data_IF_602474887718
#
_entry.id   IF_602474887718
#
_cell.length_a   1.000
_cell.length_b   1.000
_cell.length_c   1.000
_cell.angle_alpha   90.00
_cell.angle_beta   90.00
_cell.angle_gamma   90.00
#
_symmetry.space_group_name_H-M   'P 1'
#
loop_
_entity.id
_entity.type
_entity.pdbx_description
1 polymer ?
#
# COMPACT_ATOMS: atom_id res chain seq x y z
N UNK A 1 -1.16 33.71 -16.32
CA UNK A 1 -1.91 32.74 -15.91
C UNK A 1 -0.80 31.70 -15.82
N UNK A 2 -0.74 30.50 -15.18
CA UNK A 2 -0.30 29.42 -15.10
C UNK A 2 -1.14 28.67 -15.55
N UNK A 3 -0.38 27.70 -17.02
CA UNK A 3 -1.24 27.21 -17.60
C UNK A 3 -1.50 25.99 -16.41
N UNK A 4 -3.01 25.28 -16.52
CA UNK A 4 -3.55 24.15 -15.48
C UNK A 4 -2.66 22.88 -16.46
N UNK A 5 -2.13 22.19 -16.10
CA UNK A 5 -1.82 21.34 -17.02
C UNK A 5 -2.67 20.16 -16.25
N UNK A 6 -4.01 20.16 -17.83
CA UNK A 6 -4.97 19.19 -17.56
C UNK A 6 -4.75 17.50 -17.91
N UNK A 7 -3.11 17.40 -17.94
CA UNK A 7 -2.91 16.15 -18.31
C UNK A 7 -2.02 15.07 -16.82
N UNK A 8 -1.66 16.17 -16.17
CA UNK A 8 -1.20 15.52 -14.62
C UNK A 8 -1.60 14.82 -13.68
N UNK A 9 -2.92 14.86 -13.63
CA UNK A 9 -3.75 14.40 -13.31
C UNK A 9 -4.70 13.25 -13.61
N UNK A 10 -4.45 12.60 -14.61
CA UNK A 10 -4.81 11.94 -15.19
C UNK A 10 -4.78 10.12 -14.89
N UNK A 11 -3.36 10.11 -14.04
CA UNK A 11 -2.12 9.28 -13.87
C UNK A 11 -3.02 9.12 -12.25
N UNK A 12 -3.81 9.39 -11.80
CA UNK A 12 -4.46 9.64 -10.43
C UNK A 12 -5.19 8.42 -10.54
N UNK A 13 -5.11 7.88 -9.28
CA UNK A 13 -5.58 6.62 -8.69
C UNK A 13 -7.00 6.80 -8.92
N UNK A 14 -7.04 5.62 -9.85
CA UNK A 14 -9.04 5.83 -9.91
C UNK A 14 -9.30 4.66 -9.09
N UNK A 15 -10.18 4.30 -7.96
CA UNK A 15 -10.67 2.81 -7.40
C UNK A 15 -11.67 2.81 -8.82
N UNK A 16 -11.32 0.78 -8.18
CA UNK A 16 -12.21 0.35 -9.72
C UNK A 16 -11.41 0.09 -10.63
N UNK A 17 -10.13 0.69 -11.09
CA UNK A 17 -9.83 0.70 -12.68
C UNK A 17 -9.47 -0.75 -12.75
N UNK A 18 -9.59 -1.77 -13.75
CA UNK A 18 -9.45 -3.17 -14.48
C UNK A 18 -8.60 -3.52 -13.26
N UNK A 19 -9.54 -4.01 -12.44
CA UNK A 19 -8.70 -5.43 -10.91
C UNK A 19 -8.67 -4.87 -10.06
N UNK A 20 -8.05 -3.55 -9.64
CA UNK A 20 -7.97 -2.66 -8.82
C UNK A 20 -9.27 -2.59 -7.44
N UNK A 21 -8.92 -2.93 -6.57
CA UNK A 21 -10.27 -3.49 -5.16
C UNK A 21 -9.72 -2.24 -4.19
N UNK A 22 -10.96 -1.25 -4.00
CA UNK A 22 -11.28 -0.16 -3.27
C UNK A 22 -12.08 0.95 -3.44
N UNK A 23 -12.01 2.04 -2.36
CA UNK A 23 -12.96 2.80 -2.91
C UNK A 23 -11.56 3.96 -2.20
N UNK A 24 -10.96 4.09 -1.78
CA UNK A 24 -9.66 4.76 -1.56
C UNK A 24 -8.48 4.14 -1.77
N UNK A 25 -7.17 5.27 -2.35
CA UNK A 25 -5.88 4.78 -1.68
C UNK A 25 -5.58 6.36 -0.54
N UNK A 26 -4.61 5.78 0.55
CA UNK A 26 -4.73 6.41 2.04
C UNK A 26 -3.40 6.35 2.38
N UNK A 27 -2.54 5.72 1.81
CA UNK A 27 -1.26 5.85 1.63
C UNK A 27 -0.35 6.16 0.02
N UNK A 28 0.37 6.48 0.03
CA UNK A 28 1.39 6.49 -0.88
C UNK A 28 3.39 6.83 -0.46
N UNK A 29 3.76 5.87 -1.17
CA UNK A 29 5.14 6.31 0.06
C UNK A 29 6.42 5.20 -1.57
N UNK A 30 7.19 6.36 -1.97
CA UNK A 30 8.03 6.05 -2.79
C UNK A 30 9.50 4.89 -2.11
N UNK A 31 9.49 4.08 -2.82
CA UNK A 31 10.56 2.89 -2.76
C UNK A 31 11.31 2.36 -3.73
N UNK A 32 12.62 1.87 -3.94
CA UNK A 32 13.02 1.03 -4.93
C UNK A 32 12.25 1.71 -6.62
N UNK A 33 12.72 3.24 -6.16
CA UNK A 33 12.45 3.85 -7.95
C UNK A 33 10.91 3.68 -8.46
N UNK A 34 10.64 2.97 -7.42
CA UNK A 34 8.49 2.95 -7.51
C UNK A 34 7.82 3.80 -6.67
N UNK A 35 6.47 4.07 -7.40
CA UNK A 35 5.66 4.56 -6.16
C UNK A 35 4.29 3.14 -5.84
N UNK A 36 4.70 3.09 -3.95
CA UNK A 36 3.65 2.42 -4.11
C UNK A 36 2.64 3.15 -3.09
N UNK A 37 1.59 2.31 -3.14
CA UNK A 37 0.08 2.80 -2.29
C UNK A 37 -0.17 1.80 -1.51
N UNK A 38 -1.16 1.75 -0.67
CA UNK A 38 -1.89 1.14 0.43
C UNK A 38 -3.29 1.71 -0.33
N UNK A 39 -4.15 1.05 -0.27
CA UNK A 39 -5.49 0.72 -1.14
C UNK A 39 -6.54 0.35 0.06
N UNK A 40 -7.86 1.17 0.36
CA UNK A 40 -9.03 0.12 1.66
C UNK A 40 -9.99 0.63 1.24
N UNK A 41 -10.83 0.39 2.17
CA UNK A 41 -12.65 0.90 1.69
C UNK A 41 -12.93 1.60 3.44
N UNK A 42 -13.17 2.78 2.26
CA UNK A 42 -14.24 3.29 3.44
C UNK A 42 -15.89 3.53 3.70
N UNK A 43 -15.94 3.04 4.80
CA UNK A 43 -17.52 3.27 5.12
C UNK A 43 -18.35 2.56 4.64
N UNK A 44 -17.80 1.05 3.67
CA UNK A 44 -18.36 0.55 2.84
C UNK A 44 -18.36 -1.07 3.09
N UNK A 45 -19.41 -1.70 3.41
CA UNK A 45 -18.86 -3.30 3.96
C UNK A 45 -18.76 -3.84 2.43
N UNK A 46 -17.46 -4.62 2.71
CA UNK A 46 -16.39 -5.29 1.94
C UNK A 46 -16.67 -6.52 1.80
N UNK A 47 -16.49 -7.40 0.83
CA UNK A 47 -16.37 -8.36 0.46
C UNK A 47 -14.98 -8.86 0.16
N UNK A 48 -14.51 -7.74 -0.80
CA UNK A 48 -12.82 -7.72 -1.22
C UNK A 48 -11.50 -7.17 -0.08
N UNK A 49 -10.81 -7.74 -0.09
CA UNK A 49 -9.66 -7.28 0.34
C UNK A 49 -8.97 -6.08 0.04
N UNK A 50 -8.44 -5.24 1.05
CA UNK A 50 -7.02 -3.90 1.07
C UNK A 50 -6.00 -4.32 -0.11
N UNK A 51 -5.52 -3.50 -0.83
CA UNK A 51 -4.41 -4.13 -1.47
C UNK A 51 -3.25 -3.01 -1.39
N UNK A 52 -2.08 -3.98 -1.33
CA UNK A 52 -1.18 -2.54 -1.99
C UNK A 52 -0.93 -2.48 -3.47
N UNK A 53 -0.50 -1.74 -3.72
CA UNK A 53 -0.51 -1.52 -5.14
C UNK A 53 0.94 -1.14 -5.50
N UNK A 54 1.38 -0.98 -6.55
CA UNK A 54 2.37 -0.16 -7.06
C UNK A 54 2.26 0.57 -8.93
N UNK A 55 3.02 1.02 -9.19
CA UNK A 55 3.11 2.17 -10.14
C UNK A 55 4.73 2.15 -10.63
N UNK A 56 5.11 1.60 -11.48
CA UNK A 56 6.23 1.21 -11.91
C UNK A 56 7.07 2.83 -12.92
N UNK A 57 6.00 3.51 -13.33
CA UNK A 57 6.11 4.99 -14.22
C UNK A 57 4.90 5.69 -13.84
N UNK A 58 5.34 7.21 -13.96
CA UNK A 58 4.41 8.55 -14.13
C UNK A 58 3.23 8.07 -15.06
N UNK A 59 3.64 7.79 -16.28
CA UNK A 59 3.24 7.28 -17.35
C UNK A 59 2.29 5.73 -17.60
N UNK A 60 2.35 4.91 -16.57
CA UNK A 60 1.90 3.56 -16.15
C UNK A 60 1.34 3.54 -15.94
N UNK A 61 0.11 2.12 -15.21
CA UNK A 61 -0.89 1.60 -14.71
C UNK A 61 -0.66 1.23 -13.08
N UNK A 62 -1.35 1.60 -12.50
CA UNK A 62 -0.93 0.55 -10.82
C UNK A 62 -1.52 -1.00 -10.93
N UNK A 63 -0.48 -1.67 -10.53
CA UNK A 63 -0.58 -3.10 -10.69
C UNK A 63 -0.39 -3.61 -9.24
N UNK A 64 -1.38 -4.48 -8.91
CA UNK A 64 -1.48 -5.07 -7.47
C UNK A 64 -0.01 -5.80 -7.41
N UNK A 65 0.83 -5.24 -6.19
CA UNK A 65 1.76 -6.20 -5.58
C UNK A 65 1.47 -6.99 -4.23
N UNK A 66 0.18 -7.01 -3.50
CA UNK A 66 0.06 -7.92 -2.40
C UNK A 66 -1.51 -7.47 -2.12
N UNK A 67 -2.17 -8.54 -1.97
CA UNK A 67 -3.22 -8.60 -0.53
C UNK A 67 -2.62 -9.05 0.60
N UNK A 68 -2.36 -8.60 1.91
CA UNK A 68 -1.76 -8.88 3.11
C UNK A 68 -2.69 -9.93 3.88
N UNK A 69 -4.15 -9.59 3.78
CA UNK A 69 -4.98 -10.46 4.39
C UNK A 69 -6.76 -10.56 3.63
N UNK A 70 -7.31 -11.80 3.26
CA UNK A 70 -8.36 -11.83 2.94
C UNK A 70 -9.08 -11.16 3.71
N UNK A 71 -8.91 -10.71 5.00
CA UNK A 71 -10.01 -10.17 5.63
C UNK A 71 -10.06 -8.31 6.33
N UNK A 72 -8.33 -8.13 5.43
CA UNK A 72 -7.59 -6.95 5.10
C UNK A 72 -9.07 -5.98 4.75
N UNK A 73 -9.64 -4.49 5.36
CA UNK A 73 -10.42 -3.71 5.28
C UNK A 73 -9.90 -2.68 4.40
N UNK A 74 -8.50 -2.41 5.36
CA UNK A 74 -7.63 -1.28 4.91
C UNK A 74 -6.71 -1.63 5.07
N UNK A 75 -5.13 -1.01 4.12
CA UNK A 75 -4.22 -0.58 5.08
C UNK A 75 -3.51 1.15 5.24
N UNK A 76 -3.61 0.49 6.54
CA UNK A 76 -3.18 1.89 7.81
C UNK A 76 -2.03 2.64 7.97
N UNK A 77 -1.12 1.73 7.62
CA UNK A 77 0.34 2.24 7.51
C UNK A 77 1.28 1.50 6.41
N UNK A 78 1.60 2.22 5.49
CA UNK A 78 2.31 2.03 4.20
C UNK A 78 4.09 3.09 4.41
N UNK A 79 5.48 2.06 5.10
CA UNK A 79 6.12 2.79 5.51
C UNK A 79 7.73 2.20 5.18
N UNK A 80 8.45 3.03 4.39
CA UNK A 80 9.90 2.38 4.94
C UNK A 80 10.56 2.12 5.55
N UNK A 81 10.71 0.95 6.20
CA UNK A 81 11.55 0.52 7.47
C UNK A 81 13.08 0.00 7.18
N UNK A 82 14.65 1.06 7.92
CA UNK A 82 15.68 0.08 7.96
C UNK A 82 15.95 -0.31 9.07
N UNK A 83 16.02 -1.74 8.80
CA UNK A 83 16.70 -2.59 9.50
C UNK A 83 18.48 -2.69 9.75
N UNK A 84 18.63 -2.78 11.25
CA UNK A 84 19.92 -2.85 11.17
C UNK A 84 20.75 -3.60 12.16
N UNK A 85 19.66 -4.75 12.85
CA UNK A 85 20.03 -5.80 13.47
C UNK A 85 18.76 -7.07 13.15
N UNK A 86 19.15 -8.44 13.17
CA UNK A 86 18.30 -8.99 12.96
C UNK A 86 17.09 -9.86 14.18
N UNK A 87 16.29 -10.89 14.61
CA UNK A 87 15.37 -11.19 15.32
C UNK A 87 16.32 -11.30 17.13
N UNK A 88 17.54 -12.11 16.81
CA UNK A 88 18.22 -12.15 17.42
C UNK A 88 19.45 -10.91 18.34
N UNK A 89 18.79 -9.87 17.67
CA UNK A 89 19.26 -8.48 18.42
C UNK A 89 20.93 -8.41 17.70
N UNK A 90 21.42 -9.26 16.62
CA UNK A 90 22.64 -9.30 16.31
C UNK A 90 23.10 -8.43 14.74
N UNK A 91 23.94 -7.40 14.87
CA UNK A 91 23.78 -6.29 13.60
C UNK A 91 23.82 -6.70 12.43
N UNK A 92 23.23 -6.69 11.23
CA UNK A 92 23.22 -6.92 10.04
C UNK A 92 24.57 -6.65 9.40
N UNK A 93 25.20 -7.08 8.46
CA UNK A 93 26.18 -7.30 7.47
C UNK A 93 26.49 -5.42 6.39
N UNK A 94 25.02 -5.15 6.35
CA UNK A 94 24.72 -4.24 5.94
C UNK A 94 23.19 -3.76 6.52
N UNK A 95 22.37 -2.05 6.61
CA UNK A 95 21.32 -2.11 6.52
C UNK A 95 20.25 -2.44 6.07
N UNK A 96 19.00 -3.14 6.11
CA UNK A 96 18.31 -3.44 5.03
C UNK A 96 17.13 -2.23 5.14
N UNK A 97 16.68 -2.05 4.02
CA UNK A 97 15.49 -1.58 3.79
C UNK A 97 14.33 -2.16 3.09
N UNK A 98 13.18 -2.32 4.19
CA UNK A 98 11.95 -2.88 3.43
C UNK A 98 10.45 -2.21 3.31
N UNK A 99 9.94 -1.87 3.03
CA UNK A 99 8.65 -1.37 2.49
C UNK A 99 7.69 -2.73 3.36
N UNK A 100 7.09 -1.69 4.62
CA UNK A 100 6.16 -2.67 5.38
C UNK A 100 4.67 -2.11 5.57
N UNK A 101 3.79 -2.44 5.85
CA UNK A 101 2.63 -2.56 5.46
C UNK A 101 1.57 -2.73 6.78
N UNK A 102 0.82 -2.34 7.61
CA UNK A 102 -0.06 -2.77 8.34
C UNK A 102 -1.53 -2.14 7.64
N UNK A 103 -2.57 -3.41 8.36
CA UNK A 103 -3.77 -3.57 7.78
C UNK A 103 -4.85 -3.11 8.91
N UNK A 104 -5.72 -2.57 8.98
CA UNK A 104 -6.97 -2.93 9.34
C UNK A 104 -7.78 -4.73 9.24
N UNK A 105 -8.15 -5.32 10.19
CA UNK A 105 -8.68 -6.87 10.14
C UNK A 105 -10.16 -6.62 10.29
N UNK A 106 -10.99 -6.89 9.55
CA UNK A 106 -12.08 -6.27 9.53
C UNK A 106 -12.99 -7.91 9.27
N UNK A 107 -12.95 -8.65 10.37
CA UNK A 107 -13.65 -9.99 10.56
C UNK A 107 -14.37 -10.06 11.84
N UNK A 108 -15.97 -10.07 11.26
CA UNK A 108 -16.73 -10.76 12.06
C UNK A 108 -16.98 -9.41 13.47
N UNK A 109 -16.83 -8.24 13.05
CA UNK A 109 -17.01 -7.11 14.14
C UNK A 109 -15.54 -6.87 15.18
N UNK A 110 -14.68 -7.76 14.79
CA UNK A 110 -13.14 -7.62 15.62
C UNK A 110 -12.64 -6.57 15.03
N UNK A 111 -12.26 -5.56 15.20
CA UNK A 111 -11.69 -4.45 14.43
C UNK A 111 -10.34 -4.63 15.26
N UNK A 112 -9.06 -4.94 14.61
CA UNK A 112 -7.98 -5.01 15.10
C UNK A 112 -6.86 -4.55 13.79
N UNK A 113 -6.13 -3.70 14.65
CA UNK A 113 -4.70 -3.48 13.25
C UNK A 113 -3.56 -4.27 13.27
N UNK A 114 -2.95 -5.05 12.16
CA UNK A 114 -2.23 -6.11 12.22
C UNK A 114 -0.89 -5.72 11.27
N UNK A 115 0.20 -6.16 11.64
CA UNK A 115 1.56 -5.20 10.91
C UNK A 115 0.91 -6.81 9.69
N UNK A 116 1.50 -6.58 8.81
CA UNK A 116 2.33 -7.35 7.51
C UNK A 116 3.24 -7.11 7.07
N UNK A 117 4.72 -7.71 7.45
CA UNK A 117 5.97 -7.34 7.23
C UNK A 117 6.11 -7.93 6.07
N UNK A 118 5.95 -7.17 4.68
CA UNK A 118 6.29 -7.73 3.23
C UNK A 118 7.65 -7.34 3.17
N UNK A 119 8.39 -8.41 2.84
CA UNK A 119 9.78 -8.09 2.30
C UNK A 119 9.49 -8.05 0.38
N UNK A 120 9.23 -7.01 -0.16
CA UNK A 120 9.15 -6.56 -1.37
C UNK A 120 10.54 -5.57 -1.25
#
# INVERSE_FOLDING_TARGET
EQAMNFHGWHSSYQAGQRGLNGTEMVQLTPFDGKLWGGVGYWMTPTYMSAQVVRLDSASGFWAIDGIPNQYAGRIEALKVMTFSTDENGVALASTVSRLVATFYYSWQGSGRCSLSVRAV
#
